data_IF_758380927885
#
_entry.id   IF_758380927885
#
_cell.length_a   1.000
_cell.length_b   1.000
_cell.length_c   1.000
_cell.angle_alpha   90.00
_cell.angle_beta   90.00
_cell.angle_gamma   90.00
#
_symmetry.space_group_name_H-M   'P 1'
#
loop_
_entity.id
_entity.type
_entity.pdbx_description
1 polymer ?
#
# COMPACT_ATOMS: atom_id res chain seq x y z
N UNK A 1 37.61 -17.64 36.53
CA UNK A 1 35.92 -16.49 36.62
C UNK A 1 36.68 -15.71 34.83
N UNK A 2 35.94 -16.28 34.00
CA UNK A 2 35.78 -15.54 32.78
C UNK A 2 34.60 -14.36 32.51
N UNK A 3 34.82 -13.22 32.27
CA UNK A 3 33.54 -12.76 32.55
C UNK A 3 33.19 -12.90 30.37
N UNK A 4 31.88 -13.10 30.83
CA UNK A 4 30.85 -13.65 29.70
C UNK A 4 30.33 -11.97 29.04
N UNK A 5 31.06 -11.63 27.52
CA UNK A 5 31.02 -10.51 27.33
C UNK A 5 29.57 -10.16 26.59
N UNK A 6 28.88 -9.31 27.30
CA UNK A 6 27.41 -9.38 26.47
C UNK A 6 27.45 -8.64 25.35
N UNK A 7 27.60 -9.10 24.03
CA UNK A 7 27.44 -8.31 22.80
C UNK A 7 25.76 -7.91 22.64
N UNK A 8 25.77 -6.14 23.32
CA UNK A 8 24.36 -5.75 22.62
C UNK A 8 24.25 -5.21 21.32
N UNK A 9 23.43 -6.48 20.76
CA UNK A 9 23.13 -6.47 19.72
C UNK A 9 22.37 -5.17 19.49
N UNK A 10 22.98 -4.05 18.99
CA UNK A 10 22.33 -2.28 18.68
C UNK A 10 21.20 -3.20 17.41
N UNK A 11 19.90 -2.30 17.47
CA UNK A 11 19.56 -2.50 15.92
C UNK A 11 20.42 -2.09 15.08
N UNK A 12 20.45 -2.67 13.83
CA UNK A 12 20.80 -1.74 12.64
C UNK A 12 19.83 -0.63 12.15
N UNK A 13 21.03 0.40 11.51
CA UNK A 13 20.38 1.55 11.07
C UNK A 13 19.52 1.29 10.03
N UNK A 14 18.71 1.80 10.20
CA UNK A 14 17.71 1.74 9.02
C UNK A 14 18.26 2.11 6.97
N UNK A 15 18.39 0.76 6.54
CA UNK A 15 19.13 1.06 5.74
C UNK A 15 18.77 2.36 4.46
N UNK A 16 19.57 2.60 3.36
CA UNK A 16 18.51 3.54 2.65
C UNK A 16 17.47 3.30 1.92
N UNK A 17 16.84 1.87 2.25
CA UNK A 17 15.54 1.59 1.65
C UNK A 17 14.50 2.04 2.59
N UNK A 18 14.45 2.42 3.64
CA UNK A 18 13.58 2.73 4.70
C UNK A 18 13.07 1.61 5.14
N UNK A 19 13.42 0.56 5.41
CA UNK A 19 13.12 -0.90 6.22
C UNK A 19 13.99 -0.91 6.79
N UNK A 20 13.53 -1.14 8.55
CA UNK A 20 14.38 -2.02 9.23
C UNK A 20 14.29 -3.12 9.50
N UNK A 21 15.18 -4.42 9.53
CA UNK A 21 15.02 -5.94 9.71
C UNK A 21 15.51 -6.21 11.10
N UNK A 22 14.49 -7.35 11.56
CA UNK A 22 15.00 -7.92 13.14
C UNK A 22 14.19 -8.85 13.15
N UNK A 23 14.25 -9.95 14.94
CA UNK A 23 13.89 -10.59 15.19
C UNK A 23 13.06 -10.58 16.66
N UNK A 24 11.75 -10.96 16.78
CA UNK A 24 10.80 -10.74 17.63
C UNK A 24 11.09 -11.79 18.77
N UNK A 25 10.70 -11.55 19.71
CA UNK A 25 11.02 -12.22 21.16
C UNK A 25 10.84 -13.67 21.01
N UNK A 26 9.77 -13.89 20.78
CA UNK A 26 9.25 -15.99 20.23
C UNK A 26 10.12 -15.47 18.55
N UNK A 27 10.94 -15.33 18.01
CA UNK A 27 12.00 -15.74 17.13
C UNK A 27 11.30 -15.28 15.58
N UNK A 28 10.17 -14.96 15.25
CA UNK A 28 9.76 -14.56 13.82
C UNK A 28 10.91 -13.70 13.18
N UNK A 29 10.97 -13.29 11.78
CA UNK A 29 11.51 -12.47 11.84
C UNK A 29 10.59 -11.55 10.89
N UNK A 30 10.66 -10.18 11.25
CA UNK A 30 10.41 -8.90 11.29
C UNK A 30 10.73 -7.48 11.09
N UNK A 31 10.42 -6.89 10.35
CA UNK A 31 10.25 -5.95 10.03
C UNK A 31 9.72 -4.77 10.18
N UNK A 32 10.08 -3.08 10.00
CA UNK A 32 9.72 -1.82 10.23
C UNK A 32 9.99 -1.22 9.04
N UNK A 33 8.63 -0.31 8.26
CA UNK A 33 8.76 0.91 7.57
C UNK A 33 7.61 1.52 7.86
N UNK A 34 8.47 2.87 8.08
CA UNK A 34 7.51 3.70 8.79
C UNK A 34 6.82 3.02 10.10
N UNK A 35 5.81 3.54 10.38
CA UNK A 35 4.99 3.04 11.61
C UNK A 35 4.38 1.54 11.20
N UNK A 36 4.72 1.21 9.71
CA UNK A 36 4.13 -0.25 9.50
C UNK A 36 4.67 -1.58 10.10
N UNK A 37 4.36 -2.55 10.91
CA UNK A 37 5.41 -3.43 11.10
C UNK A 37 5.07 -4.38 10.45
N UNK A 38 6.06 -5.27 9.94
CA UNK A 38 5.62 -6.57 8.87
C UNK A 38 6.40 -8.32 9.85
N UNK A 39 5.53 -8.92 9.81
CA UNK A 39 6.16 -10.44 10.19
C UNK A 39 6.03 -11.67 9.26
N UNK A 40 7.30 -12.54 9.15
CA UNK A 40 7.05 -13.45 8.28
C UNK A 40 6.10 -14.91 9.44
N UNK A 41 5.06 -14.74 9.27
CA UNK A 41 4.59 -16.46 10.03
C UNK A 41 3.99 -17.22 9.98
N UNK A 42 4.75 -18.30 10.39
CA UNK A 42 4.73 -20.16 10.42
C UNK A 42 3.07 -20.20 10.03
N UNK A 43 2.79 -20.94 8.76
CA UNK A 43 1.06 -21.46 8.47
C UNK A 43 1.15 -23.08 8.24
N UNK A 44 0.62 -23.60 8.08
CA UNK A 44 0.59 -25.28 8.48
C UNK A 44 1.08 -25.59 7.02
N UNK A 45 1.59 -26.62 7.37
CA UNK A 45 2.22 -27.19 6.04
C UNK A 45 4.04 -26.85 5.41
N UNK A 46 4.74 -25.79 6.77
CA UNK A 46 5.57 -25.74 6.24
C UNK A 46 5.85 -24.07 5.19
N UNK A 47 4.41 -23.70 5.30
CA UNK A 47 4.50 -22.16 4.48
C UNK A 47 4.30 -21.45 5.06
N UNK A 48 4.86 -19.98 4.96
CA UNK A 48 4.53 -18.89 5.75
C UNK A 48 3.66 -17.78 4.91
N UNK A 49 3.31 -16.88 6.12
CA UNK A 49 2.42 -15.51 5.35
C UNK A 49 3.13 -14.64 6.01
N UNK A 50 2.61 -13.30 5.09
CA UNK A 50 3.25 -12.05 5.58
C UNK A 50 1.97 -11.59 6.63
N UNK A 51 2.26 -11.18 8.09
CA UNK A 51 1.15 -10.55 8.89
C UNK A 51 1.69 -9.31 8.89
N UNK A 52 0.77 -8.40 9.50
CA UNK A 52 0.67 -6.68 9.72
C UNK A 52 0.92 -6.09 10.88
N UNK A 53 1.19 -5.55 11.56
CA UNK A 53 0.87 -4.54 12.63
C UNK A 53 1.33 -3.23 12.66
N UNK A 54 0.64 -2.33 12.82
CA UNK A 54 0.80 -0.92 13.10
C UNK A 54 0.92 0.02 14.57
N UNK A 55 2.13 0.89 14.38
CA UNK A 55 2.43 1.49 15.77
C UNK A 55 3.36 0.51 16.80
N UNK A 56 3.70 -0.17 16.64
CA UNK A 56 4.22 -0.71 17.74
C UNK A 56 5.34 -0.14 18.60
N UNK A 57 5.06 0.54 19.57
CA UNK A 57 6.18 1.50 20.15
C UNK A 57 7.47 0.84 20.83
N UNK A 58 7.06 -0.75 21.32
CA UNK A 58 8.91 -1.29 21.85
C UNK A 58 9.32 -1.43 20.79
N UNK A 59 10.97 -1.51 21.19
CA UNK A 59 12.01 -2.46 20.23
C UNK A 59 11.45 -4.13 19.40
N UNK A 60 11.94 -4.12 18.23
CA UNK A 60 11.14 -5.18 17.42
C UNK A 60 12.02 -6.49 18.29
N UNK A 61 12.84 -6.58 19.25
CA UNK A 61 13.54 -8.00 19.99
C UNK A 61 12.00 -8.22 21.46
N UNK A 62 11.03 -7.00 21.62
CA UNK A 62 9.91 -7.23 22.21
C UNK A 62 8.54 -7.18 21.83
N UNK A 63 8.69 -7.53 20.03
CA UNK A 63 7.19 -7.89 19.47
C UNK A 63 7.41 -9.73 19.67
N UNK A 64 5.99 -9.95 19.53
CA UNK A 64 5.38 -11.12 19.49
C UNK A 64 4.39 -11.74 18.05
N UNK A 65 4.33 -12.47 18.40
CA UNK A 65 2.97 -13.07 17.09
C UNK A 65 2.06 -12.06 17.56
N UNK A 66 1.79 -12.54 18.33
CA UNK A 66 0.46 -11.34 18.95
C UNK A 66 0.22 -9.78 18.12
N UNK A 67 1.23 -9.14 18.36
CA UNK A 67 1.11 -7.76 17.69
C UNK A 67 0.68 -7.84 16.05
N UNK A 68 0.37 -9.23 15.60
CA UNK A 68 0.43 -9.01 13.79
C UNK A 68 -0.72 -9.67 13.95
N UNK A 69 -1.64 -8.94 13.41
CA UNK A 69 -3.08 -9.27 13.38
C UNK A 69 -3.61 -9.23 11.86
N UNK A 70 -3.19 -9.42 11.08
CA UNK A 70 -3.85 -9.12 9.42
C UNK A 70 -2.79 -10.26 8.84
N UNK A 71 -3.69 -11.09 7.79
CA UNK A 71 -2.59 -11.74 6.28
C UNK A 71 -2.64 -11.19 4.99
N UNK A 72 -1.53 -10.53 4.78
CA UNK A 72 -1.22 -10.17 3.99
C UNK A 72 -0.76 -10.65 2.65
N UNK A 73 -1.04 -12.13 2.65
CA UNK A 73 -0.52 -13.05 1.49
C UNK A 73 0.50 -14.05 1.95
N UNK A 74 0.45 -14.77 1.02
CA UNK A 74 1.41 -15.97 1.45
C UNK A 74 3.04 -15.74 1.15
N UNK A 75 4.18 -16.38 1.64
CA UNK A 75 5.17 -16.39 1.32
C UNK A 75 6.18 -17.22 1.58
N UNK A 76 7.04 -17.85 0.00
CA UNK A 76 7.43 -18.86 0.12
C UNK A 76 8.81 -19.00 1.06
N UNK A 77 9.44 -18.05 1.25
CA UNK A 77 10.99 -18.10 2.12
C UNK A 77 11.39 -16.61 2.55
N UNK A 78 12.55 -16.40 3.43
CA UNK A 78 12.41 -15.22 4.01
C UNK A 78 13.16 -14.38 2.52
N UNK A 79 13.54 -14.63 1.76
CA UNK A 79 13.64 -13.60 0.87
C UNK A 79 12.45 -13.01 -0.14
N UNK A 80 11.52 -13.90 -0.19
CA UNK A 80 10.42 -13.18 -0.56
C UNK A 80 9.79 -12.46 0.29
N UNK A 81 10.01 -12.74 2.12
CA UNK A 81 9.67 -11.92 2.65
C UNK A 81 10.02 -10.56 2.64
N UNK A 82 11.76 -10.53 2.68
CA UNK A 82 12.48 -9.25 2.41
C UNK A 82 12.03 -8.19 1.44
N UNK A 83 11.93 -9.12 0.31
CA UNK A 83 11.58 -8.31 -1.09
C UNK A 83 9.88 -8.27 -0.84
N UNK A 84 9.16 -8.36 -0.23
CA UNK A 84 7.67 -7.40 0.05
C UNK A 84 7.86 -6.40 0.59
N UNK A 85 8.83 -6.73 2.13
CA UNK A 85 8.53 -5.65 2.84
C UNK A 85 9.57 -4.16 2.27
N UNK A 86 10.59 -4.61 1.07
CA UNK A 86 10.80 -3.27 0.37
C UNK A 86 10.87 -2.91 -0.35
N UNK A 87 9.65 -3.73 -1.30
CA UNK A 87 8.56 -2.66 -1.99
C UNK A 87 7.69 -2.46 -1.34
N UNK A 88 6.92 -2.32 -0.51
CA UNK A 88 6.38 -1.68 0.46
C UNK A 88 7.37 -0.37 1.43
N UNK A 89 8.65 -0.43 1.00
CA UNK A 89 9.19 0.55 1.82
C UNK A 89 9.46 1.83 0.75
N UNK A 90 9.60 1.01 -0.38
CA UNK A 90 9.57 2.02 -1.79
C UNK A 90 8.17 2.53 -2.20
N UNK A 91 7.29 1.31 -1.59
CA UNK A 91 5.45 2.47 -1.71
C UNK A 91 5.73 3.97 -1.15
N UNK A 92 6.41 3.77 0.29
CA UNK A 92 6.07 4.66 0.97
C UNK A 92 7.03 5.78 0.86
N UNK A 93 8.18 5.41 0.38
CA UNK A 93 9.22 6.56 -0.14
C UNK A 93 8.69 7.08 -1.49
N UNK A 94 8.15 6.95 -2.59
CA UNK A 94 7.75 7.03 -3.46
C UNK A 94 6.01 7.79 -3.21
N UNK A 95 4.98 7.58 -2.41
CA UNK A 95 3.86 8.16 -1.95
C UNK A 95 4.07 9.17 -1.11
N UNK A 96 5.09 9.24 -0.63
CA UNK A 96 5.44 10.79 -0.05
C UNK A 96 6.48 11.84 -1.07
N UNK A 97 7.13 11.31 -2.15
CA UNK A 97 7.60 11.87 -3.02
C UNK A 97 6.31 12.82 -4.03
N UNK A 98 5.15 11.96 -4.00
CA UNK A 98 4.16 12.51 -5.09
C UNK A 98 3.28 13.82 -4.13
N UNK A 99 3.68 13.89 -2.75
CA UNK A 99 3.16 15.42 -2.11
C UNK A 99 1.45 15.20 -2.70
N UNK A 100 0.91 13.81 -2.27
CA UNK A 100 -0.61 14.03 -2.17
C UNK A 100 -0.74 14.77 -1.15
N UNK A 101 -1.96 15.86 -1.34
CA UNK A 101 -2.52 16.79 -0.20
C UNK A 101 -3.93 16.36 0.39
N UNK A 102 -4.06 16.53 1.58
CA UNK A 102 -5.71 15.80 2.05
C UNK A 102 -6.38 16.86 2.33
N UNK A 103 -7.84 16.50 1.75
CA UNK A 103 -9.21 17.09 1.67
C UNK A 103 -9.84 16.90 2.90
N UNK A 104 -10.40 17.99 3.55
CA UNK A 104 -11.76 17.73 3.90
C UNK A 104 -12.72 17.40 3.44
N UNK A 105 -13.42 16.24 4.84
CA UNK A 105 -14.91 16.47 3.65
C UNK A 105 -15.89 17.48 3.54
N UNK A 106 -17.27 16.74 3.56
CA UNK A 106 -18.45 17.61 3.00
C UNK A 106 -19.16 17.69 1.43
N UNK A 107 -18.33 17.38 0.93
CA UNK A 107 -18.72 17.21 -0.73
C UNK A 107 -19.28 16.00 -1.33
N UNK A 108 -21.02 16.08 -1.86
CA UNK A 108 -21.61 15.10 -2.62
C UNK A 108 -21.09 14.47 -3.08
N UNK A 109 -20.96 13.11 -3.15
CA UNK A 109 -20.46 12.10 -4.18
C UNK A 109 -21.61 11.14 -4.38
N UNK A 110 -21.28 10.24 -5.74
CA UNK A 110 -22.67 9.20 -5.56
C UNK A 110 -22.88 7.92 -4.91
N UNK A 111 -21.75 7.91 -3.77
CA UNK A 111 -21.78 7.22 -2.69
C UNK A 111 -22.28 8.01 -1.27
N UNK A 112 -22.50 9.32 -1.32
CA UNK A 112 -22.84 9.93 -0.30
C UNK A 112 -22.11 11.12 0.10
N UNK A 113 -22.57 11.80 1.37
CA UNK A 113 -21.65 12.93 2.06
C UNK A 113 -19.40 12.69 2.09
N UNK A 114 -18.96 12.84 1.56
CA UNK A 114 -17.37 12.75 1.70
C UNK A 114 -17.05 13.06 2.99
N UNK A 115 -16.73 11.80 4.14
CA UNK A 115 -15.80 12.27 4.91
C UNK A 115 -14.49 12.89 5.05
N UNK A 116 -13.91 12.67 4.20
CA UNK A 116 -12.20 13.48 3.74
C UNK A 116 -11.93 12.73 2.20
N UNK A 117 -10.73 13.11 2.07
CA UNK A 117 -10.23 12.59 0.41
C UNK A 117 -8.96 13.22 0.14
N UNK A 118 -8.23 12.90 -0.57
CA UNK A 118 -6.82 12.94 -1.30
C UNK A 118 -7.04 13.42 -2.12
N UNK A 119 -6.09 14.58 -2.53
CA UNK A 119 -5.96 15.48 -4.32
C UNK A 119 -4.65 15.27 -4.48
N UNK A 120 -4.67 14.43 -5.26
CA UNK A 120 -3.69 13.73 -6.17
C UNK A 120 -3.01 15.06 -7.31
N UNK A 121 -3.50 15.49 -7.80
CA UNK A 121 -3.38 16.60 -8.32
C UNK A 121 -4.86 17.52 -8.74
N UNK A 122 -4.27 18.65 -9.61
CA UNK A 122 -5.43 19.79 -9.88
C UNK A 122 -6.46 18.96 -10.85
N UNK A 123 -7.88 18.72 -10.06
CA UNK A 123 -8.51 18.01 -11.01
C UNK A 123 -8.58 16.51 -11.44
N UNK A 124 -7.84 15.52 -10.15
CA UNK A 124 -8.00 14.79 -9.82
C UNK A 124 -8.05 14.51 -8.09
N UNK A 125 -9.08 14.15 -7.75
CA UNK A 125 -9.37 13.79 -5.93
C UNK A 125 -9.87 13.18 -5.88
N UNK A 126 -9.44 11.97 -4.89
CA UNK A 126 -10.35 10.81 -4.40
C UNK A 126 -10.88 11.43 -2.91
N UNK A 127 -11.99 10.70 -2.96
CA UNK A 127 -13.40 10.61 -1.71
C UNK A 127 -13.25 9.69 -1.11
N UNK A 128 -13.40 9.77 -0.14
CA UNK A 128 -14.15 8.79 0.71
C UNK A 128 -15.23 9.22 1.33
N UNK A 129 -16.24 7.74 1.82
CA UNK A 129 -17.86 8.27 2.41
C UNK A 129 -17.58 7.31 3.83
N UNK A 130 -19.07 6.90 4.18
CA UNK A 130 -18.75 6.09 5.09
C UNK A 130 -19.01 4.44 4.92
N UNK A 131 -19.51 4.28 3.49
CA UNK A 131 -19.76 3.12 2.93
C UNK A 131 -18.24 2.38 1.96
N UNK A 132 -18.36 3.54 1.04
CA UNK A 132 -17.87 3.16 -0.78
C UNK A 132 -16.82 5.02 -0.60
N UNK A 133 -15.98 4.92 -1.29
CA UNK A 133 -15.45 5.89 -2.18
C UNK A 133 -15.15 6.03 -3.48
N UNK A 134 -13.76 6.50 -4.05
CA UNK A 134 -13.78 6.96 -5.53
C UNK A 134 -13.48 8.07 -6.01
N UNK A 135 -12.82 7.87 -7.05
CA UNK A 135 -11.72 8.99 -7.40
C UNK A 135 -13.25 10.29 -8.40
N UNK A 136 -12.79 11.64 -8.27
CA UNK A 136 -13.86 12.83 -9.29
C UNK A 136 -12.70 13.19 -9.92
N UNK A 137 -12.70 13.37 -11.14
CA UNK A 137 -11.97 14.05 -12.71
C UNK A 137 -12.83 15.10 -12.82
N UNK A 138 -12.07 15.99 -12.90
CA UNK A 138 -12.55 17.61 -13.85
C UNK A 138 -12.56 17.31 -15.32
N UNK A 139 -13.51 17.60 -15.56
CA UNK A 139 -14.12 17.35 -17.25
C UNK A 139 -13.15 17.57 -18.16
N UNK A 140 -11.96 18.57 -18.29
CA UNK A 140 -10.76 18.23 -18.87
C UNK A 140 -10.11 17.16 -18.09
N UNK A 141 -9.63 16.22 -17.39
CA UNK A 141 -9.15 15.06 -16.88
C UNK A 141 -9.88 13.90 -17.24
N UNK A 142 -11.30 13.89 -17.13
CA UNK A 142 -12.19 12.79 -17.92
C UNK A 142 -11.97 12.71 -19.41
N UNK A 143 -11.65 13.80 -19.88
CA UNK A 143 -11.11 13.86 -21.88
C UNK A 143 -10.43 12.97 -21.99
N UNK A 144 -9.44 13.04 -20.74
CA UNK A 144 -8.14 12.11 -21.27
C UNK A 144 -8.31 10.53 -20.91
N UNK A 145 -9.24 10.39 -20.22
CA UNK A 145 -9.90 8.73 -20.22
C UNK A 145 -10.16 8.07 -21.29
N UNK A 146 -9.37 7.09 -21.60
CA UNK A 146 -9.72 5.81 -23.09
C UNK A 146 -11.14 5.87 -22.71
N UNK A 147 -12.22 6.14 -24.47
CA UNK A 147 -13.39 6.26 -24.45
C UNK A 147 -14.36 5.11 -23.95
N UNK A 148 -13.39 4.11 -24.16
CA UNK A 148 -14.13 2.46 -23.48
C UNK A 148 -13.95 2.09 -21.83
N UNK A 149 -13.50 3.42 -21.26
CA UNK A 149 -12.89 3.12 -19.69
C UNK A 149 -13.40 4.91 -19.16
N UNK A 150 -14.25 5.38 -19.75
CA UNK A 150 -14.59 6.81 -19.46
C UNK A 150 -15.96 6.42 -18.78
N UNK A 151 -15.91 7.19 -17.75
CA UNK A 151 -17.42 7.18 -16.72
C UNK A 151 -17.97 8.82 -17.10
N UNK A 152 -19.30 8.59 -17.05
CA UNK A 152 -19.70 10.15 -17.47
C UNK A 152 -19.73 10.79 -15.86
N UNK A 153 -19.80 11.41 -16.04
CA UNK A 153 -19.71 12.62 -15.15
C UNK A 153 -18.27 12.54 -14.43
N UNK A 154 -17.40 11.99 -14.78
CA UNK A 154 -15.75 11.47 -14.38
C UNK A 154 -15.65 11.01 -12.86
N UNK A 155 -16.73 10.40 -12.59
CA UNK A 155 -16.85 9.70 -10.81
C UNK A 155 -16.50 8.16 -11.43
N UNK A 156 -15.20 7.66 -10.81
CA UNK A 156 -14.58 6.72 -10.25
C UNK A 156 -14.31 5.56 -9.62
N UNK A 157 -15.47 4.85 -8.88
CA UNK A 157 -15.50 3.99 -7.75
C UNK A 157 -13.98 3.19 -7.52
N UNK A 158 -14.23 3.38 -6.15
CA UNK A 158 -12.41 2.89 -5.03
C UNK A 158 -12.27 1.51 -5.20
N UNK A 159 -13.26 0.28 -5.80
CA UNK A 159 -13.05 -1.21 -5.87
C UNK A 159 -11.89 -1.47 -7.24
N UNK A 160 -12.51 -1.01 -8.29
CA UNK A 160 -12.16 -1.58 -9.57
C UNK A 160 -11.39 -0.16 -10.53
N UNK A 161 -12.65 0.75 -10.63
CA UNK A 161 -12.62 1.62 -11.43
C UNK A 161 -11.37 2.76 -11.01
N UNK A 162 -10.62 3.00 -9.74
CA UNK A 162 -10.01 3.28 -9.82
C UNK A 162 -8.52 3.40 -10.30
N UNK A 163 -8.26 1.91 -10.83
CA UNK A 163 -7.21 1.54 -11.58
C UNK A 163 -7.69 2.52 -13.34
N UNK A 164 -8.79 2.62 -13.70
CA UNK A 164 -8.87 3.26 -15.03
C UNK A 164 -8.18 4.84 -14.40
N UNK A 165 -8.09 5.43 -13.43
CA UNK A 165 -7.89 6.72 -12.87
C UNK A 165 -5.87 6.62 -12.98
N UNK A 166 -5.63 5.56 -12.62
CA UNK A 166 -4.28 5.06 -12.14
C UNK A 166 -3.17 4.80 -13.52
N UNK A 167 -4.12 4.00 -14.62
CA UNK A 167 -3.09 4.33 -15.81
C UNK A 167 -3.54 5.52 -16.60
N UNK A 168 -4.88 6.15 -16.70
CA UNK A 168 -4.81 7.47 -17.24
C UNK A 168 -3.65 8.56 -16.96
N UNK A 169 -2.97 8.43 -15.95
CA UNK A 169 -2.57 9.39 -14.97
C UNK A 169 -1.45 8.70 -14.29
N UNK A 170 -0.49 7.76 -14.75
CA UNK A 170 0.30 7.03 -13.88
C UNK A 170 1.45 7.42 -12.93
N UNK A 171 1.97 9.03 -13.71
CA UNK A 171 2.21 9.91 -12.75
C UNK A 171 2.20 10.68 -11.29
N UNK A 172 1.00 10.26 -11.23
CA UNK A 172 0.28 10.44 -9.76
C UNK A 172 -0.05 9.53 -8.85
N UNK A 173 0.58 8.31 -9.20
CA UNK A 173 0.41 7.06 -8.67
C UNK A 173 2.15 6.27 -8.43
N UNK A 174 2.16 5.36 -7.12
CA UNK A 174 3.13 4.81 -7.37
C UNK A 174 4.09 3.62 -8.13
N UNK A 175 4.62 3.28 -8.56
CA UNK A 175 4.96 1.98 -9.04
C UNK A 175 4.23 0.66 -8.37
N UNK A 176 4.13 0.58 -7.59
CA UNK A 176 3.18 -0.43 -6.71
C UNK A 176 1.67 -0.33 -6.66
N UNK A 177 1.13 0.95 -6.76
CA UNK A 177 -0.15 1.11 -7.23
C UNK A 177 -0.66 0.78 -9.07
N UNK A 178 0.26 1.46 -9.71
CA UNK A 178 0.50 1.35 -11.07
C UNK A 178 0.10 -0.21 -11.58
N UNK A 179 1.41 -1.04 -10.80
CA UNK A 179 1.01 -1.93 -11.01
C UNK A 179 0.04 -3.12 -10.97
N UNK A 180 -0.67 -2.83 -10.02
CA UNK A 180 -2.38 -3.09 -9.42
C UNK A 180 -2.90 -2.54 -10.47
N UNK A 181 -3.20 -1.41 -10.12
CA UNK A 181 -4.03 -0.93 -11.75
C UNK A 181 -3.99 -1.47 -12.89
N UNK A 182 -2.93 -1.84 -13.53
CA UNK A 182 -2.64 -2.65 -14.92
C UNK A 182 -3.05 -3.69 -14.61
N UNK A 183 -2.76 -4.89 -13.65
CA UNK A 183 -3.61 -5.76 -13.37
C UNK A 183 -5.22 -5.82 -13.57
N UNK A 184 -5.98 -4.97 -12.77
CA UNK A 184 -6.92 -4.56 -12.43
C UNK A 184 -7.71 -4.61 -13.54
N UNK A 185 -7.47 -3.54 -14.26
CA UNK A 185 -7.59 -3.29 -15.78
C UNK A 185 -7.57 -4.55 -16.84
N UNK A 186 -6.87 -5.59 -16.31
CA UNK A 186 -6.63 -6.44 -17.34
C UNK A 186 -7.60 -7.68 -17.20
N UNK A 187 -7.98 -7.62 -15.90
CA UNK A 187 -8.91 -8.79 -15.22
C UNK A 187 -10.58 -7.86 -15.57
N UNK A 188 -10.94 -6.53 -14.97
CA UNK A 188 -11.69 -6.61 -15.35
C UNK A 188 -12.43 -5.62 -16.73
N UNK A 189 -11.51 -5.65 -17.72
CA UNK A 189 -11.93 -4.92 -18.52
C UNK A 189 -11.04 -5.62 -19.70
N UNK A 190 -10.52 -6.54 -20.28
CA UNK A 190 -9.66 -7.26 -20.87
C UNK A 190 -9.86 -6.69 -22.24
N UNK A 191 -10.88 -6.19 -22.79
CA UNK A 191 -10.99 -5.85 -24.40
C UNK A 191 -10.24 -4.34 -24.36
N UNK A 192 -11.11 -3.69 -23.42
CA UNK A 192 -10.27 -2.20 -23.48
C UNK A 192 -8.73 -2.14 -23.01
N UNK A 193 -8.41 -3.00 -22.49
CA UNK A 193 -7.42 -3.04 -22.40
C UNK A 193 -5.97 -3.44 -23.56
N UNK A 194 -6.96 -4.40 -23.77
CA UNK A 194 -6.47 -4.89 -25.55
C UNK A 194 -6.00 -3.71 -26.43
N UNK A 195 -7.13 -2.57 -26.35
CA UNK A 195 -7.05 -1.50 -27.57
C UNK A 195 -6.21 -0.16 -26.47
N UNK A 196 -5.67 -0.15 -25.19
CA UNK A 196 -4.70 0.73 -25.04
C UNK A 196 -3.31 0.44 -24.55
N UNK A 197 -3.07 -0.67 -24.50
CA UNK A 197 -1.37 -1.49 -24.28
C UNK A 197 -0.55 -1.23 -25.78
#
# INVERSE_FOLDING_TARGET
>A
MSPYSQSSIQPAAPDKSGASFGRSSDGLLVALVGENSYAMVPARGGQHYLATGWRISRPMAEWTRSDFYSHFGDLADEGAFRAKVLEQAQHCREKQALGRLRLAGGAHTPWGQSQGGTIYAEGVVSHSTAGHGGFKLSAERNRKVHTLLRAPGGWYEEDECWAIVAITFPQLFTSLERRYAEQTVKDSWPDAWEEIS
#
